data_IF_862135346400
#
_entry.id   IF_862135346400
#
_cell.length_a   1.000
_cell.length_b   1.000
_cell.length_c   1.000
_cell.angle_alpha   90.00
_cell.angle_beta   90.00
_cell.angle_gamma   90.00
#
_symmetry.space_group_name_H-M   'P 1'
#
loop_
_entity.id
_entity.type
_entity.pdbx_description
1 polymer ?
#
# COMPACT_ATOMS: atom_id res chain seq x y z
N UNK A 1 42.00 13.44 57.70
CA UNK A 1 40.89 14.21 57.66
C UNK A 1 41.70 15.52 57.36
N UNK A 2 41.52 16.29 56.12
CA UNK A 2 41.95 17.00 55.34
C UNK A 2 41.18 18.45 56.18
N UNK A 3 41.99 19.46 56.67
CA UNK A 3 41.78 20.63 57.05
C UNK A 3 41.51 21.50 55.96
N UNK A 4 40.58 22.53 55.72
CA UNK A 4 40.29 23.70 54.82
C UNK A 4 40.32 24.66 55.45
N UNK A 5 41.29 25.23 55.27
CA UNK A 5 41.80 26.89 55.57
C UNK A 5 40.93 27.82 54.35
N UNK A 6 39.96 28.84 55.32
CA UNK A 6 39.06 29.40 54.57
C UNK A 6 37.86 29.44 54.58
N UNK A 7 36.80 29.78 54.06
CA UNK A 7 35.46 29.64 53.71
C UNK A 7 35.13 28.38 53.30
N UNK A 8 34.03 27.73 53.54
CA UNK A 8 34.01 26.21 53.05
C UNK A 8 33.03 26.51 51.74
N UNK A 9 33.37 26.13 50.42
CA UNK A 9 32.99 26.79 49.24
C UNK A 9 32.29 24.99 48.54
N UNK A 10 31.21 25.48 47.70
CA UNK A 10 30.96 24.27 46.62
C UNK A 10 31.93 23.54 45.89
N UNK A 11 33.08 23.90 46.33
CA UNK A 11 34.45 23.12 45.99
C UNK A 11 35.03 22.36 46.68
N UNK A 12 34.54 22.21 48.15
CA UNK A 12 34.99 21.82 48.98
C UNK A 12 34.20 20.50 49.43
N UNK A 13 33.38 20.63 48.68
CA UNK A 13 31.81 19.36 49.12
C UNK A 13 31.66 18.89 47.41
N UNK A 14 32.87 18.33 46.74
CA UNK A 14 31.58 18.09 45.36
C UNK A 14 31.32 16.48 45.78
N UNK A 15 31.40 15.96 46.56
CA UNK A 15 31.29 14.54 46.66
C UNK A 15 29.99 14.41 47.34
N UNK A 16 29.33 15.71 48.44
CA UNK A 16 28.44 15.57 49.03
C UNK A 16 27.52 16.52 48.64
N UNK A 17 27.79 16.95 47.25
CA UNK A 17 26.62 17.81 46.57
C UNK A 17 25.44 16.82 45.92
N UNK A 18 24.16 16.64 46.27
CA UNK A 18 22.99 16.59 45.03
C UNK A 18 22.79 17.49 43.94
N UNK A 19 23.43 16.15 43.13
CA UNK A 19 23.31 16.83 41.53
C UNK A 19 21.94 16.82 41.43
N UNK A 20 21.55 18.30 40.66
CA UNK A 20 19.80 18.56 40.29
C UNK A 20 19.83 18.06 38.94
N UNK A 21 19.16 16.47 39.14
CA UNK A 21 18.91 15.98 37.39
C UNK A 21 17.44 15.96 37.01
N UNK A 22 17.10 16.58 36.08
CA UNK A 22 15.82 16.75 35.45
C UNK A 22 14.49 15.14 35.37
N UNK A 23 13.62 15.30 36.29
CA UNK A 23 12.87 14.56 36.77
C UNK A 23 11.98 13.35 35.28
N UNK A 24 12.35 14.76 34.45
CA UNK A 24 11.79 13.84 32.62
C UNK A 24 13.06 13.44 31.90
N UNK A 25 12.96 11.76 31.44
CA UNK A 25 13.64 11.89 30.03
C UNK A 25 13.20 12.07 28.98
N UNK A 26 13.69 13.66 28.19
CA UNK A 26 13.46 13.84 27.01
C UNK A 26 14.13 12.80 26.02
N UNK A 27 12.62 12.54 25.32
CA UNK A 27 12.97 11.17 23.68
C UNK A 27 12.46 12.15 22.86
N UNK A 28 13.73 11.63 21.52
CA UNK A 28 14.08 12.70 20.32
C UNK A 28 12.56 12.63 19.50
N UNK A 29 11.51 11.39 19.24
CA UNK A 29 10.66 11.20 18.89
C UNK A 29 9.44 10.62 20.02
N UNK A 30 8.85 11.30 21.00
CA UNK A 30 8.09 10.45 21.54
C UNK A 30 6.57 10.57 20.52
N UNK A 31 6.40 10.49 19.84
CA UNK A 31 5.02 10.53 18.48
C UNK A 31 5.23 9.38 17.07
N UNK A 32 5.86 8.48 17.65
CA UNK A 32 6.03 7.07 16.74
C UNK A 32 4.91 6.70 16.40
N UNK A 33 3.74 6.75 17.76
CA UNK A 33 2.57 6.32 17.80
C UNK A 33 1.30 6.98 16.26
N UNK A 34 2.16 7.34 15.60
CA UNK A 34 1.25 8.37 14.21
C UNK A 34 1.11 6.81 13.49
N UNK A 35 2.73 6.25 13.48
CA UNK A 35 3.19 5.17 12.31
C UNK A 35 2.06 4.39 12.25
N UNK A 36 1.48 3.23 12.95
CA UNK A 36 0.91 2.48 13.25
C UNK A 36 -0.95 2.92 12.72
N UNK A 37 -1.04 4.15 12.13
CA UNK A 37 -2.46 4.68 11.24
C UNK A 37 -2.92 3.94 10.64
N UNK A 38 -2.69 3.54 9.31
CA UNK A 38 -2.75 2.38 8.29
C UNK A 38 -3.52 1.45 8.96
N UNK A 39 -2.65 0.30 9.83
CA UNK A 39 -3.42 -0.77 10.02
C UNK A 39 -4.39 -0.61 11.29
N UNK A 40 -4.21 0.76 12.25
CA UNK A 40 -5.52 0.58 13.00
C UNK A 40 -6.98 1.41 12.15
N UNK A 41 -6.66 1.82 11.12
CA UNK A 41 -7.73 2.24 9.93
C UNK A 41 -8.61 0.71 9.40
N UNK A 42 -7.79 -0.18 9.53
CA UNK A 42 -8.07 -1.39 8.76
C UNK A 42 -9.21 -2.15 9.49
N UNK A 43 -10.38 -2.72 8.83
CA UNK A 43 -11.64 -3.46 9.38
C UNK A 43 -10.71 -4.51 9.69
N UNK A 44 -10.63 -5.10 10.79
CA UNK A 44 -9.90 -6.50 11.29
C UNK A 44 -11.03 -7.55 11.12
N UNK A 45 -10.57 -8.62 10.56
CA UNK A 45 -11.43 -9.85 10.09
C UNK A 45 -10.27 -10.85 10.55
N UNK A 46 -11.33 -12.36 11.53
CA UNK A 46 -10.56 -13.12 12.32
C UNK A 46 -10.23 -14.25 10.78
N UNK A 47 -9.04 -14.46 10.49
CA UNK A 47 -9.04 -16.01 9.74
C UNK A 47 -8.68 -17.46 10.25
N UNK A 48 -8.75 -18.31 9.96
CA UNK A 48 -8.88 -19.36 10.55
C UNK A 48 -7.58 -20.45 10.71
N UNK A 49 -6.77 -19.57 8.99
CA UNK A 49 -6.08 -20.53 8.58
C UNK A 49 -4.74 -19.39 8.22
N UNK A 50 -3.30 -19.86 8.27
CA UNK A 50 -2.41 -18.56 8.23
C UNK A 50 -2.17 -18.24 6.06
N UNK A 51 -2.88 -19.18 6.08
CA UNK A 51 -2.97 -18.72 4.06
C UNK A 51 -4.14 -18.23 4.11
N UNK A 52 -4.84 -17.02 3.55
CA UNK A 52 -5.98 -16.72 3.47
C UNK A 52 -6.20 -16.17 1.85
N UNK A 53 -7.32 -16.26 1.64
CA UNK A 53 -7.86 -16.34 -0.23
C UNK A 53 -8.85 -15.27 -0.16
N UNK A 54 -8.49 -14.79 -1.23
CA UNK A 54 -9.76 -14.19 -1.89
C UNK A 54 -9.52 -14.24 -3.18
N UNK A 55 -11.22 -13.89 -4.28
CA UNK A 55 -11.35 -13.57 -5.36
C UNK A 55 -11.80 -12.18 -5.96
N UNK A 56 -10.56 -11.68 -6.74
CA UNK A 56 -11.00 -10.73 -7.66
C UNK A 56 -11.77 -9.88 -9.01
N UNK A 57 -12.60 -9.92 -9.49
CA UNK A 57 -13.84 -10.03 -10.71
C UNK A 57 -13.51 -8.72 -11.37
N UNK A 58 -12.71 -8.53 -11.93
CA UNK A 58 -12.66 -7.14 -13.42
C UNK A 58 -13.59 -7.18 -14.28
N UNK A 59 -14.34 -5.86 -14.28
CA UNK A 59 -15.03 -5.85 -15.75
C UNK A 59 -14.14 -6.28 -17.24
N UNK A 60 -14.83 -7.14 -17.87
CA UNK A 60 -14.27 -7.61 -19.18
C UNK A 60 -13.45 -6.98 -19.72
N UNK A 61 -12.52 -6.36 -20.12
CA UNK A 61 -12.01 -5.46 -21.49
C UNK A 61 -12.52 -5.93 -22.43
N UNK A 62 -12.81 -4.64 -22.78
CA UNK A 62 -13.30 -4.43 -24.22
C UNK A 62 -12.54 -3.65 -25.51
N UNK A 63 -10.98 -4.53 -25.24
CA UNK A 63 -10.50 -3.59 -25.89
C UNK A 63 -9.24 -4.63 -26.04
N UNK A 64 -8.27 -4.65 -26.56
CA UNK A 64 -6.50 -5.31 -26.92
C UNK A 64 -5.92 -4.66 -28.00
N UNK A 65 -4.93 -5.37 -28.12
CA UNK A 65 -4.09 -4.61 -28.98
C UNK A 65 -3.57 -5.20 -30.05
N UNK A 66 -3.47 -4.72 -31.30
CA UNK A 66 -2.52 -5.78 -32.70
C UNK A 66 -1.33 -6.69 -32.65
N UNK A 67 -1.17 -7.65 -32.56
CA UNK A 67 0.16 -8.42 -32.27
C UNK A 67 0.61 -9.18 -33.68
N UNK A 68 1.37 -8.02 -34.01
CA UNK A 68 2.30 -8.37 -35.17
C UNK A 68 3.41 -7.55 -35.75
N UNK A 69 4.65 -8.36 -36.29
CA UNK A 69 6.26 -7.81 -36.45
C UNK A 69 5.87 -6.94 -37.32
N UNK A 70 5.50 -6.86 -38.12
CA UNK A 70 5.22 -6.09 -38.93
C UNK A 70 3.94 -5.34 -39.53
N UNK A 71 3.55 -4.21 -40.45
CA UNK A 71 2.02 -3.80 -40.34
C UNK A 71 1.28 -4.11 -40.98
N UNK A 72 -0.35 -4.54 -40.69
CA UNK A 72 -1.40 -4.93 -41.78
C UNK A 72 -1.70 -3.52 -42.70
N UNK A 73 -1.87 -4.47 -44.05
CA UNK A 73 -2.06 -3.44 -44.81
C UNK A 73 -3.56 -3.50 -44.61
N UNK A 74 -3.93 -2.59 -45.55
CA UNK A 74 -5.32 -2.19 -45.85
C UNK A 74 -6.09 -3.33 -46.16
N UNK A 75 -5.77 -4.06 -46.96
CA UNK A 75 -6.36 -5.39 -48.00
C UNK A 75 -6.30 -6.49 -46.65
N UNK A 76 -5.44 -6.63 -45.74
CA UNK A 76 -5.46 -7.77 -44.75
C UNK A 76 -7.32 -8.19 -44.17
N UNK A 77 -7.33 -9.04 -44.39
CA UNK A 77 -8.42 -9.68 -43.89
C UNK A 77 -8.61 -10.41 -42.44
N UNK A 78 -7.50 -10.98 -42.04
CA UNK A 78 -6.82 -11.47 -40.77
C UNK A 78 -5.68 -10.81 -39.69
N UNK A 79 -6.45 -10.08 -38.78
CA UNK A 79 -6.03 -9.51 -37.82
C UNK A 79 -5.44 -10.40 -36.51
N UNK A 80 -4.18 -10.13 -36.29
CA UNK A 80 -3.85 -11.03 -34.82
C UNK A 80 -3.98 -10.04 -33.77
N UNK A 81 -4.42 -10.42 -32.73
CA UNK A 81 -4.52 -9.61 -31.40
C UNK A 81 -4.20 -10.40 -30.49
N UNK A 82 -3.51 -9.52 -29.34
CA UNK A 82 -2.55 -10.12 -27.75
C UNK A 82 -3.65 -11.67 -27.23
N UNK A 83 -5.33 -10.93 -27.39
CA UNK A 83 -5.84 -12.23 -26.39
C UNK A 83 -7.20 -11.95 -27.13
N UNK A 84 -7.63 -12.94 -28.19
CA UNK A 84 -8.96 -13.04 -29.05
C UNK A 84 -9.75 -13.49 -28.31
N UNK A 85 -9.97 -13.48 -26.86
CA UNK A 85 -11.39 -14.02 -26.54
C UNK A 85 -11.75 -12.80 -26.49
N UNK A 86 -11.33 -12.22 -26.22
CA UNK A 86 -12.12 -10.56 -25.71
C UNK A 86 -12.96 -10.17 -26.73
N UNK A 87 -12.87 -10.76 -27.68
CA UNK A 87 -13.95 -10.68 -29.78
C UNK A 87 -14.93 -11.82 -29.34
N UNK A 88 -15.89 -11.41 -30.14
CA UNK A 88 -16.89 -12.40 -30.89
C UNK A 88 -17.05 -11.62 -32.35
N UNK A 89 -17.66 -12.99 -32.87
CA UNK A 89 -17.93 -12.73 -34.47
C UNK A 89 -19.29 -11.70 -34.07
N UNK A 90 -19.21 -10.87 -35.02
CA UNK A 90 -20.60 -9.49 -35.11
C UNK A 90 -19.92 -8.46 -34.11
N UNK A 91 -18.72 -8.38 -33.64
CA UNK A 91 -18.70 -7.25 -33.49
C UNK A 91 -18.03 -6.63 -33.69
N UNK A 92 -18.72 -5.00 -33.47
CA UNK A 92 -17.93 -3.42 -34.42
C UNK A 92 -16.43 -3.05 -33.57
N UNK A 93 -14.86 -2.88 -34.33
CA UNK A 93 -14.38 -2.64 -33.49
C UNK A 93 -13.63 -1.09 -34.14
N UNK A 94 -13.00 -0.66 -33.07
CA UNK A 94 -12.71 1.14 -33.71
C UNK A 94 -10.89 0.59 -33.46
N UNK A 95 -10.42 0.91 -34.37
CA UNK A 95 -8.53 1.49 -34.24
C UNK A 95 -8.46 2.57 -33.45
N UNK A 96 -8.34 2.91 -32.76
CA UNK A 96 -8.09 4.09 -31.66
C UNK A 96 -7.41 5.34 -32.67
N UNK A 97 -6.15 4.70 -33.32
CA UNK A 97 -4.42 5.32 -34.45
C UNK A 97 -5.19 5.78 -35.32
N UNK A 98 -5.98 5.34 -36.18
CA UNK A 98 -6.58 5.84 -37.54
C UNK A 98 -7.95 5.87 -37.23
N UNK A 99 -8.91 5.88 -36.36
CA UNK A 99 -10.12 5.65 -36.30
C UNK A 99 -10.79 4.83 -37.54
N UNK A 100 -10.22 3.88 -37.90
CA UNK A 100 -10.72 2.88 -38.82
C UNK A 100 -12.19 1.91 -38.27
N UNK A 101 -13.13 1.99 -38.55
CA UNK A 101 -13.73 0.77 -38.39
C UNK A 101 -14.06 -0.48 -38.58
N UNK A 102 -13.17 -1.65 -38.06
CA UNK A 102 -13.74 -3.27 -38.46
C UNK A 102 -15.12 -3.96 -38.66
N UNK A 103 -15.39 -4.46 -38.84
CA UNK A 103 -16.25 -5.94 -38.02
C UNK A 103 -15.50 -7.34 -38.41
N UNK A 104 -15.67 -7.94 -37.34
CA UNK A 104 -14.73 -9.41 -37.14
C UNK A 104 -16.24 -10.00 -37.44
N UNK A 105 -15.89 -11.05 -38.39
CA UNK A 105 -16.71 -11.84 -38.75
C UNK A 105 -16.14 -13.16 -38.44
N UNK A 106 -15.20 -13.62 -38.08
CA UNK A 106 -15.04 -15.07 -37.28
C UNK A 106 -13.72 -14.52 -36.39
N UNK A 107 -13.62 -14.96 -35.20
CA UNK A 107 -12.34 -15.43 -34.71
C UNK A 107 -12.28 -16.82 -34.21
N UNK A 108 -10.65 -17.20 -34.46
CA UNK A 108 -10.17 -18.20 -34.13
C UNK A 108 -8.68 -17.95 -33.53
N UNK A 109 -8.77 -18.71 -31.98
CA UNK A 109 -7.59 -18.34 -30.93
C UNK A 109 -7.34 -16.54 -30.70
N UNK A 110 -6.34 -16.33 -31.08
CA UNK A 110 -6.16 -14.85 -31.20
C UNK A 110 -6.34 -14.08 -32.70
N UNK A 111 -6.72 -14.77 -33.60
CA UNK A 111 -6.79 -14.23 -35.38
C UNK A 111 -8.10 -13.71 -35.31
N UNK A 112 -8.71 -12.52 -35.88
CA UNK A 112 -9.74 -12.02 -35.97
C UNK A 112 -9.95 -12.42 -37.84
N UNK A 113 -10.69 -13.07 -38.15
CA UNK A 113 -11.11 -12.43 -39.45
C UNK A 113 -12.03 -10.95 -39.12
N UNK A 114 -11.19 -10.28 -40.33
CA UNK A 114 -11.97 -8.35 -40.23
C UNK A 114 -12.57 -8.24 -41.71
N UNK A 115 -13.44 -7.59 -41.94
CA UNK A 115 -13.96 -6.32 -43.35
C UNK A 115 -13.68 -5.32 -42.61
N UNK A 116 -12.20 -4.77 -43.25
CA UNK A 116 -11.99 -3.56 -43.49
C UNK A 116 -13.09 -2.65 -44.07
N UNK A 117 -12.91 -1.66 -43.28
CA UNK A 117 -13.17 -0.28 -43.51
C UNK A 117 -14.90 -0.26 -43.42
N UNK A 118 -15.43 -0.33 -42.16
CA UNK A 118 -16.63 -0.50 -42.19
C UNK A 118 -17.66 0.21 -41.98
N UNK A 119 -18.23 0.65 -42.86
CA UNK A 119 -19.53 2.07 -42.87
C UNK A 119 -19.12 2.88 -43.64
N UNK A 120 -18.95 3.81 -43.28
CA UNK A 120 -18.17 4.80 -44.27
C UNK A 120 -16.71 5.61 -44.09
N UNK A 121 -15.73 4.58 -42.96
CA UNK A 121 -14.12 4.71 -43.23
C UNK A 121 -13.87 3.85 -43.80
N UNK A 122 -12.27 4.28 -43.99
CA UNK A 122 -11.55 3.46 -45.11
C UNK A 122 -10.37 2.97 -44.78
N UNK A 123 -10.04 1.75 -44.91
CA UNK A 123 -9.20 1.17 -44.74
C UNK A 123 -7.76 1.64 -44.78
N UNK A 124 -6.66 1.27 -43.40
CA UNK A 124 -6.05 2.12 -43.63
C UNK A 124 -4.58 0.78 -43.28
N UNK A 125 -3.41 1.48 -42.97
CA UNK A 125 -2.41 0.27 -42.37
C UNK A 125 -2.73 0.06 -41.06
N UNK A 126 -2.76 -1.18 -40.49
CA UNK A 126 -2.76 -1.08 -38.97
C UNK A 126 -1.09 -2.01 -38.81
N UNK A 127 -1.08 -1.16 -37.67
CA UNK A 127 0.13 -1.04 -36.60
C UNK A 127 0.29 -2.04 -35.76
N UNK A 128 1.44 -2.53 -35.03
CA UNK A 128 1.82 -3.52 -34.16
C UNK A 128 1.48 -2.42 -32.85
N UNK A 129 0.80 -3.23 -31.84
CA UNK A 129 0.67 -2.60 -30.75
C UNK A 129 -0.70 -1.41 -31.09
N UNK A 130 -1.35 -1.16 -32.29
CA UNK A 130 -2.64 -0.55 -32.17
C UNK A 130 -3.59 -1.35 -31.88
N UNK A 131 -4.10 -0.70 -30.84
CA UNK A 131 -5.87 -0.31 -29.71
C UNK A 131 -6.57 -0.91 -30.37
N UNK A 132 -7.19 -2.12 -30.14
CA UNK A 132 -8.62 -2.07 -31.17
C UNK A 132 -9.76 -2.27 -30.20
N UNK A 133 -10.45 -1.39 -30.20
CA UNK A 133 -11.90 -0.99 -29.10
C UNK A 133 -12.95 -1.75 -30.00
N UNK A 134 -13.84 -2.47 -28.74
CA UNK A 134 -15.07 -3.03 -29.14
C UNK A 134 -16.26 -2.05 -28.66
N UNK A 135 -16.92 -1.60 -29.71
CA UNK A 135 -17.43 -0.44 -29.53
C UNK A 135 -19.45 -0.95 -29.80
N UNK A 136 -19.39 -1.83 -30.76
CA UNK A 136 -20.86 -2.27 -30.12
C UNK A 136 -20.70 -4.03 -30.66
N UNK A 137 -22.00 -4.33 -31.13
CA UNK A 137 -21.99 -5.68 -32.09
C UNK A 137 -22.94 -5.58 -32.54
N UNK A 138 -23.56 -5.90 -34.02
CA UNK A 138 -24.14 -5.69 -34.83
C UNK A 138 -24.62 -7.43 -35.36
N UNK A 139 -25.95 -7.37 -35.81
CA UNK A 139 -26.57 -9.17 -35.41
C UNK A 139 -27.42 -9.12 -37.02
N UNK A 140 -27.29 -10.63 -37.82
CA UNK A 140 -28.31 -10.40 -38.64
C UNK A 140 -29.99 -10.73 -38.31
N UNK A 141 -31.14 -10.15 -39.25
CA UNK A 141 -32.25 -10.15 -38.45
C UNK A 141 -32.64 -12.06 -38.29
N UNK A 142 -33.04 -12.28 -37.53
CA UNK A 142 -33.28 -13.33 -36.97
C UNK A 142 -32.12 -14.80 -36.46
N UNK A 143 -30.84 -13.79 -36.23
CA UNK A 143 -30.04 -14.69 -36.37
C UNK A 143 -29.76 -15.62 -34.71
N UNK A 144 -29.29 -16.45 -34.98
CA UNK A 144 -29.41 -17.13 -33.42
C UNK A 144 -28.46 -16.40 -32.22
N UNK A 145 -28.68 -16.47 -31.22
CA UNK A 145 -28.10 -16.36 -29.82
C UNK A 145 -26.75 -16.22 -29.91
N UNK A 146 -25.50 -15.35 -29.78
CA UNK A 146 -24.11 -15.12 -29.75
C UNK A 146 -24.01 -16.26 -28.77
N UNK A 147 -22.34 -16.78 -28.86
CA UNK A 147 -21.46 -17.25 -27.89
C UNK A 147 -21.78 -16.42 -26.67
N UNK A 148 -21.45 -16.90 -25.12
CA UNK A 148 -21.91 -16.03 -24.04
C UNK A 148 -20.87 -15.99 -24.25
N UNK A 149 -20.06 -15.15 -23.52
CA UNK A 149 -18.77 -14.54 -22.76
C UNK A 149 -18.28 -14.27 -21.03
N UNK A 150 -17.64 -14.97 -20.26
CA UNK A 150 -17.94 -15.14 -19.15
C UNK A 150 -16.57 -14.53 -18.51
N UNK A 151 -16.57 -13.99 -17.50
CA UNK A 151 -14.84 -13.39 -17.20
C UNK A 151 -14.82 -14.09 -15.58
N UNK A 152 -13.70 -15.02 -15.55
CA UNK A 152 -13.48 -16.09 -14.56
C UNK A 152 -12.93 -14.77 -13.47
N UNK A 153 -13.10 -15.17 -12.37
CA UNK A 153 -12.55 -14.42 -10.89
C UNK A 153 -11.32 -14.87 -10.76
N UNK A 154 -10.23 -14.07 -10.67
CA UNK A 154 -8.75 -13.99 -10.03
C UNK A 154 -8.88 -14.67 -8.68
N UNK A 155 -8.12 -15.76 -8.27
CA UNK A 155 -8.13 -16.00 -7.08
C UNK A 155 -6.05 -15.15 -6.76
N UNK A 156 -6.06 -14.47 -5.47
CA UNK A 156 -5.11 -13.70 -4.93
C UNK A 156 -5.10 -14.62 -3.29
N UNK A 157 -4.07 -14.81 -2.86
CA UNK A 157 -3.84 -15.81 -1.92
C UNK A 157 -2.52 -14.20 -0.95
N UNK A 158 -2.68 -14.25 0.17
CA UNK A 158 -1.67 -13.84 1.02
C UNK A 158 -1.59 -14.77 2.37
N UNK A 159 -0.44 -14.56 3.19
CA UNK A 159 -0.10 -15.33 4.77
C UNK A 159 -0.05 -14.17 5.81
N UNK A 160 -0.89 -14.62 6.99
CA UNK A 160 -0.11 -14.60 8.08
C UNK A 160 1.00 -14.23 8.80
N UNK A 161 1.83 -13.49 8.86
CA UNK A 161 2.83 -13.16 9.96
C UNK A 161 3.05 -12.74 11.12
N UNK A 162 4.20 -13.76 11.74
CA UNK A 162 4.21 -13.66 12.95
C UNK A 162 4.72 -12.64 13.63
N UNK A 163 4.69 -11.71 13.89
CA UNK A 163 5.45 -10.63 14.62
C UNK A 163 6.17 -10.94 16.41
N UNK A 164 6.99 -10.26 16.44
CA UNK A 164 7.07 -10.60 17.94
C UNK A 164 8.12 -9.34 18.60
N UNK A 165 7.99 -8.89 19.85
CA UNK A 165 8.70 -7.59 19.66
C UNK A 165 9.10 -8.08 21.83
N UNK A 166 10.05 -8.54 22.15
CA UNK A 166 10.50 -9.18 23.19
C UNK A 166 11.25 -8.17 24.10
N UNK A 167 10.67 -8.04 25.23
CA UNK A 167 11.56 -7.22 26.39
C UNK A 167 11.88 -7.90 27.17
N UNK A 168 13.17 -7.57 28.36
CA UNK A 168 13.14 -7.84 29.29
C UNK A 168 13.67 -7.15 30.88
N UNK A 169 13.56 -6.77 32.01
CA UNK A 169 14.22 -6.00 32.99
C UNK A 169 14.60 -7.25 34.06
N UNK A 170 15.94 -6.90 34.28
CA UNK A 170 16.39 -7.73 35.59
C UNK A 170 16.09 -7.50 36.69
N UNK A 171 15.57 -8.53 37.52
CA UNK A 171 15.32 -8.08 38.85
C UNK A 171 15.78 -7.07 39.91
N UNK A 172 17.38 -6.91 39.50
CA UNK A 172 18.09 -5.89 40.45
C UNK A 172 17.80 -4.33 39.95
N UNK A 173 17.61 -4.50 38.25
CA UNK A 173 17.40 -2.91 37.70
C UNK A 173 15.87 -2.74 38.33
N UNK A 174 15.05 -3.56 38.33
CA UNK A 174 13.76 -3.35 38.63
C UNK A 174 13.49 -2.74 40.03
N UNK A 175 14.72 -3.12 40.76
CA UNK A 175 14.85 -2.55 41.85
C UNK A 175 15.59 -1.82 42.91
N UNK A 176 15.99 -0.94 41.59
CA UNK A 176 16.85 0.32 41.76
C UNK A 176 15.92 1.12 41.51
N UNK A 177 16.10 2.20 42.37
CA UNK A 177 15.80 3.75 42.52
C UNK A 177 16.39 4.42 41.30
N UNK A 178 15.77 5.22 40.16
CA UNK A 178 16.57 5.60 39.28
C UNK A 178 15.55 7.37 39.17
N UNK A 179 16.65 8.16 38.95
CA UNK A 179 16.60 9.35 38.93
C UNK A 179 15.64 9.86 38.08
N UNK A 180 14.64 8.98 36.77
CA UNK A 180 13.96 9.41 35.90
C UNK A 180 13.43 7.93 36.02
N UNK A 181 11.88 8.22 35.65
CA UNK A 181 11.09 7.13 35.39
C UNK A 181 11.77 5.97 34.01
N UNK A 182 12.16 5.75 34.24
CA UNK A 182 12.93 4.94 32.86
C UNK A 182 12.96 3.26 33.19
N UNK A 183 12.42 3.15 34.09
CA UNK A 183 12.38 1.43 34.36
C UNK A 183 11.36 1.47 34.84
N UNK A 184 10.13 1.85 34.69
CA UNK A 184 8.80 1.51 34.69
C UNK A 184 8.23 0.58 33.60
N UNK A 185 7.70 -1.09 33.90
CA UNK A 185 7.61 -1.95 33.33
C UNK A 185 6.12 -1.19 31.75
N UNK A 186 5.78 0.24 32.44
CA UNK A 186 4.75 0.32 31.50
C UNK A 186 5.26 1.45 30.70
N UNK A 187 6.22 2.15 30.87
CA UNK A 187 7.47 2.99 29.90
C UNK A 187 7.73 1.94 28.77
N UNK A 188 8.35 0.83 28.98
CA UNK A 188 8.74 0.08 28.67
C UNK A 188 7.90 -1.18 27.58
N UNK A 189 6.58 -1.49 27.84
CA UNK A 189 5.93 -2.01 27.30
C UNK A 189 4.79 -0.59 25.88
N UNK A 190 5.18 0.95 26.76
CA UNK A 190 4.23 1.19 25.43
C UNK A 190 5.98 1.98 24.40
N UNK A 191 6.97 1.80 24.83
CA UNK A 191 8.24 2.00 23.62
C UNK A 191 8.08 0.88 22.41
N UNK A 192 7.93 -0.59 23.15
CA UNK A 192 8.11 -1.50 22.70
C UNK A 192 6.89 -1.49 21.95
N UNK A 193 5.90 -1.90 22.60
CA UNK A 193 4.30 -1.78 21.74
C UNK A 193 4.38 -0.32 20.35
N UNK A 194 4.92 0.57 20.41
CA UNK A 194 5.30 1.54 19.55
C UNK A 194 6.50 0.87 18.51
N UNK A 195 7.45 0.17 18.54
CA UNK A 195 8.49 -0.38 17.52
C UNK A 195 7.93 -1.75 17.54
N UNK A 196 6.63 -2.58 17.95
CA UNK A 196 6.07 -3.63 17.33
C UNK A 196 4.87 -3.14 16.19
N UNK A 197 4.64 -2.14 16.15
CA UNK A 197 3.47 -1.63 15.58
C UNK A 197 4.24 -0.96 14.18
N UNK A 198 5.16 -0.26 14.39
CA UNK A 198 6.33 0.60 13.18
C UNK A 198 6.94 -1.16 12.34
N UNK A 199 7.00 -1.99 12.84
CA UNK A 199 7.40 -3.37 12.02
C UNK A 199 6.15 -3.87 11.28
N UNK A 200 4.84 -4.07 12.24
CA UNK A 200 3.64 -3.90 11.13
C UNK A 200 3.19 -3.12 10.17
N UNK A 201 3.71 -1.75 10.53
CA UNK A 201 3.38 -0.34 9.32
C UNK A 201 4.13 -0.77 8.28
N UNK A 202 5.34 -1.27 8.26
CA UNK A 202 6.34 -0.99 7.36
C UNK A 202 6.42 -2.51 6.80
N UNK A 203 6.03 -3.82 7.19
CA UNK A 203 5.33 -4.76 6.63
C UNK A 203 4.18 -4.47 5.35
N UNK A 204 3.27 -4.18 6.23
CA UNK A 204 2.31 -3.72 5.62
C UNK A 204 2.35 -2.89 4.25
N UNK A 205 2.93 -2.07 4.32
CA UNK A 205 3.64 -1.18 3.02
C UNK A 205 4.71 -1.58 2.01
N UNK A 206 6.07 -2.39 2.72
CA UNK A 206 6.61 -2.81 1.62
C UNK A 206 7.04 -4.72 1.93
N UNK A 207 6.56 -5.18 2.44
CA UNK A 207 5.94 -6.95 2.74
C UNK A 207 5.78 -7.59 1.60
N UNK A 208 6.70 -8.59 1.35
CA UNK A 208 6.57 -9.67 0.19
C UNK A 208 5.63 -11.07 0.69
N UNK A 209 4.81 -11.51 0.04
CA UNK A 209 4.39 -12.82 0.01
C UNK A 209 5.27 -13.97 0.08
N UNK A 210 5.86 -15.07 1.42
CA UNK A 210 6.25 -15.57 1.21
C UNK A 210 6.11 -16.71 2.33
N UNK A 211 6.36 -17.97 2.05
CA UNK A 211 6.04 -19.33 2.78
C UNK A 211 7.28 -20.47 2.69
N UNK A 212 8.00 -20.39 3.83
CA UNK A 212 9.30 -20.77 3.40
C UNK A 212 8.84 -21.88 4.20
N UNK A 213 8.88 -23.64 3.94
CA UNK A 213 8.57 -24.97 4.34
C UNK A 213 10.27 -25.74 4.42
N UNK A 214 11.18 -25.29 4.16
CA UNK A 214 12.95 -26.08 4.44
C UNK A 214 12.91 -26.41 5.55
N UNK A 215 12.70 -25.67 6.74
CA UNK A 215 12.87 -25.82 8.14
C UNK A 215 11.68 -26.66 8.87
N UNK A 216 12.04 -26.75 9.94
CA UNK A 216 10.86 -27.99 10.81
C UNK A 216 9.76 -27.58 11.12
N UNK A 217 9.89 -26.07 10.83
CA UNK A 217 8.72 -24.95 10.72
C UNK A 217 8.23 -24.47 10.33
N UNK A 218 7.28 -24.16 9.23
CA UNK A 218 6.71 -23.10 8.11
C UNK A 218 7.53 -21.82 8.76
N UNK A 219 7.81 -20.73 8.01
CA UNK A 219 7.84 -19.38 8.38
C UNK A 219 7.02 -18.55 7.38
N UNK A 220 6.47 -17.29 7.42
CA UNK A 220 5.38 -16.50 6.56
C UNK A 220 5.68 -15.32 6.58
N UNK A 221 5.94 -14.68 5.16
CA UNK A 221 5.73 -13.79 5.53
C UNK A 221 4.57 -12.95 4.93
N UNK A 222 4.06 -11.80 5.45
CA UNK A 222 2.83 -11.32 4.79
C UNK A 222 3.16 -10.02 3.07
N UNK A 223 2.33 -10.31 2.03
CA UNK A 223 2.15 -9.18 0.85
C UNK A 223 2.15 -7.72 1.77
N UNK A 224 2.71 -6.62 1.27
CA UNK A 224 2.23 -5.41 1.71
C UNK A 224 1.58 -4.55 0.61
N UNK A 225 1.40 -3.12 0.65
CA UNK A 225 0.48 -2.99 -0.48
C UNK A 225 1.53 -2.62 -1.79
N UNK A 226 2.71 -2.22 -1.45
CA UNK A 226 3.09 -2.54 -2.52
C UNK A 226 4.00 -3.72 -3.36
N UNK A 227 3.46 -4.81 -3.17
CA UNK A 227 4.02 -6.07 -3.42
C UNK A 227 2.80 -6.15 -4.48
N UNK A 228 1.32 -5.97 -4.02
CA UNK A 228 0.42 -5.81 -4.78
C UNK A 228 -0.06 -5.02 -6.06
N UNK A 229 0.46 -4.12 -6.01
CA UNK A 229 0.06 -2.76 -7.33
C UNK A 229 1.25 -3.48 -8.50
N UNK A 230 0.56 -3.54 -9.23
CA UNK A 230 1.22 -3.98 -10.67
C UNK A 230 0.79 -2.96 -11.95
N UNK A 231 -0.35 -2.06 -11.60
CA UNK A 231 -0.80 -1.03 -12.79
C UNK A 231 -0.81 -0.03 -12.67
N UNK A 232 -0.77 0.54 -11.67
CA UNK A 232 -1.13 2.12 -11.54
C UNK A 232 0.16 2.81 -10.79
N UNK A 233 0.92 2.43 -11.41
CA UNK A 233 2.47 2.50 -11.11
C UNK A 233 3.14 4.41 -11.60
N UNK A 234 3.08 4.86 -11.03
CA UNK A 234 3.65 6.31 -11.68
C UNK A 234 5.30 6.56 -10.97
N UNK A 235 6.23 6.58 -12.12
CA UNK A 235 7.27 7.12 -11.52
C UNK A 235 7.63 8.74 -12.16
N UNK A 236 8.04 9.53 -11.42
CA UNK A 236 8.50 10.77 -10.95
C UNK A 236 9.94 11.19 -11.65
N UNK A 237 10.67 9.65 -12.25
CA UNK A 237 12.09 9.93 -12.43
C UNK A 237 12.71 10.81 -12.25
N UNK A 238 12.53 11.31 -10.62
CA UNK A 238 13.24 12.78 -9.57
C UNK A 238 12.61 13.43 -9.79
N UNK A 239 12.35 14.49 -10.19
CA UNK A 239 11.51 15.90 -9.71
C UNK A 239 10.34 15.79 -9.88
N UNK A 240 9.65 15.54 -9.21
CA UNK A 240 7.80 15.35 -9.43
C UNK A 240 7.41 17.20 -9.67
N UNK A 241 6.72 16.96 -10.34
CA UNK A 241 5.88 18.35 -10.88
C UNK A 241 4.05 18.32 -10.72
N UNK A 242 3.64 19.32 -10.72
CA UNK A 242 2.05 19.30 -10.49
C UNK A 242 1.52 18.22 -11.13
N UNK A 243 1.98 18.41 -12.77
CA UNK A 243 1.65 17.61 -13.75
C UNK A 243 1.39 16.63 -13.98
N UNK A 244 2.32 15.85 -13.58
CA UNK A 244 2.74 14.10 -13.00
C UNK A 244 2.07 14.16 -12.18
N UNK A 245 1.59 14.71 -10.55
CA UNK A 245 0.98 14.44 -9.28
C UNK A 245 -0.34 14.44 -10.07
N UNK A 246 -0.70 15.46 -10.51
CA UNK A 246 -2.18 15.16 -11.21
C UNK A 246 -2.58 13.85 -11.75
N UNK A 247 -1.86 13.84 -12.87
CA UNK A 247 -1.49 12.08 -13.75
C UNK A 247 -2.40 10.86 -12.82
N UNK A 248 -1.33 10.66 -11.82
CA UNK A 248 -1.44 10.30 -10.75
C UNK A 248 -2.66 9.96 -10.36
N UNK A 249 -2.96 11.33 -9.48
CA UNK A 249 -4.81 11.68 -9.34
C UNK A 249 -5.39 11.01 -10.14
N UNK A 250 -5.26 11.42 -11.25
CA UNK A 250 -6.01 10.32 -13.26
C UNK A 250 -6.25 9.11 -12.54
N UNK A 251 -5.12 8.65 -12.92
CA UNK A 251 -4.67 6.83 -12.87
C UNK A 251 -5.38 6.26 -11.46
N UNK A 252 -5.74 7.07 -10.49
CA UNK A 252 -5.94 6.57 -9.13
C UNK A 252 -7.72 6.28 -9.09
N UNK A 253 -8.28 7.79 -10.06
CA UNK A 253 -9.46 7.77 -9.97
C UNK A 253 -10.19 7.39 -11.10
N UNK A 254 -9.62 6.57 -12.22
CA UNK A 254 -10.14 5.76 -13.33
C UNK A 254 -11.03 4.39 -13.12
N UNK A 255 -10.92 4.22 -11.69
CA UNK A 255 -11.18 2.89 -11.03
C UNK A 255 -11.59 3.23 -9.79
N UNK A 256 -12.85 2.86 -9.43
CA UNK A 256 -13.04 3.52 -8.05
C UNK A 256 -14.46 4.39 -7.93
N UNK A 257 -14.40 4.26 -6.15
CA UNK A 257 -14.98 5.69 -6.14
C UNK A 257 -14.89 6.75 -5.77
N UNK A 258 -15.12 7.81 -5.84
CA UNK A 258 -14.64 9.58 -5.42
C UNK A 258 -13.51 9.74 -4.34
N UNK A 259 -13.52 8.74 -3.58
CA UNK A 259 -13.14 9.10 -2.20
C UNK A 259 -12.02 7.85 -1.62
N UNK A 260 -10.52 8.43 -1.62
CA UNK A 260 -9.35 7.67 -1.41
C UNK A 260 -8.30 8.38 -0.22
N UNK A 261 -7.68 7.12 0.08
CA UNK A 261 -6.68 7.72 1.26
C UNK A 261 -5.24 8.10 0.54
N UNK A 262 -4.49 9.03 0.77
CA UNK A 262 -3.22 8.91 0.30
C UNK A 262 -2.27 8.77 1.62
N UNK A 263 -1.00 8.07 1.49
CA UNK A 263 0.02 8.15 2.33
C UNK A 263 0.77 8.78 1.76
N UNK A 264 1.28 9.51 2.09
CA UNK A 264 2.17 10.45 1.15
C UNK A 264 3.43 10.62 2.33
N UNK A 265 5.27 10.66 1.60
CA UNK A 265 5.83 10.89 2.21
C UNK A 265 6.09 12.62 2.78
N UNK A 266 6.48 13.13 3.76
CA UNK A 266 7.10 14.17 3.81
C UNK A 266 7.38 15.36 3.09
N UNK A 267 8.27 14.63 1.57
CA UNK A 267 8.77 15.34 0.42
C UNK A 267 7.61 15.66 -0.41
N UNK A 268 6.77 14.38 -0.80
CA UNK A 268 6.05 14.35 -1.51
C UNK A 268 4.78 15.41 -1.34
N UNK A 269 4.66 15.48 0.49
CA UNK A 269 3.63 16.47 1.05
C UNK A 269 3.91 17.90 1.14
N UNK A 270 5.53 17.71 1.06
CA UNK A 270 6.02 19.47 1.24
C UNK A 270 5.74 19.87 -0.59
N UNK A 271 5.97 19.14 -1.39
CA UNK A 271 5.49 19.06 -3.02
C UNK A 271 4.58 20.04 -3.15
N UNK A 272 2.82 18.62 -2.64
CA UNK A 272 1.37 19.52 -3.15
C UNK A 272 1.31 20.78 -1.90
N UNK A 273 2.02 21.01 -1.25
CA UNK A 273 1.85 22.11 0.03
C UNK A 273 2.42 23.83 -0.81
N UNK A 274 3.11 23.05 -1.69
CA UNK A 274 4.16 24.66 -2.41
C UNK A 274 3.27 24.90 -3.69
N UNK A 275 3.17 23.98 -3.92
CA UNK A 275 1.68 23.96 -5.37
C UNK A 275 0.33 24.60 -4.87
N UNK A 276 0.32 24.31 -3.51
CA UNK A 276 -1.15 24.52 -2.91
C UNK A 276 -1.62 25.77 -2.70
N UNK A 277 -0.66 27.16 -2.78
CA UNK A 277 -0.29 28.70 -2.07
C UNK A 277 -1.36 29.21 -2.68
N UNK A 278 -2.40 28.74 -4.25
CA UNK A 278 -3.84 29.04 -4.98
C UNK A 278 -4.59 28.18 -4.59
N UNK A 279 -4.40 27.15 -4.69
CA UNK A 279 -5.28 25.64 -4.66
C UNK A 279 -5.79 25.00 -4.72
N UNK A 280 -5.19 24.87 -2.65
CA UNK A 280 -5.57 24.06 -1.81
C UNK A 280 -6.83 24.68 -0.98
N UNK A 281 -8.09 24.37 -0.71
CA UNK A 281 -8.98 24.19 0.39
C UNK A 281 -8.47 23.91 1.51
N UNK A 282 -7.30 24.10 2.62
CA UNK A 282 -7.15 23.79 3.89
C UNK A 282 -8.44 23.58 4.66
N UNK A 283 -9.02 22.76 4.20
CA UNK A 283 -9.89 22.75 6.20
C UNK A 283 -9.36 22.30 7.19
N UNK A 284 -10.45 22.80 8.46
CA UNK A 284 -9.83 22.97 9.35
C UNK A 284 -9.86 21.07 9.50
N UNK A 285 -8.40 21.34 10.97
CA UNK A 285 -8.00 19.63 10.66
C UNK A 285 -9.01 18.68 11.55
N UNK A 286 -9.76 18.10 10.61
CA UNK A 286 -10.17 16.95 11.76
C UNK A 286 -9.40 15.97 12.53
N UNK A 287 -8.93 15.96 13.94
CA UNK A 287 -8.45 15.55 14.61
C UNK A 287 -8.87 14.55 14.80
N UNK A 288 -9.36 14.08 13.79
CA UNK A 288 -9.63 12.26 13.95
C UNK A 288 -8.88 11.64 14.43
N UNK A 289 -8.65 10.61 15.86
CA UNK A 289 -7.69 9.89 16.49
C UNK A 289 -6.00 10.61 16.47
N UNK A 290 -6.21 12.06 16.96
CA UNK A 290 -4.90 12.99 17.13
C UNK A 290 -3.71 12.74 15.50
N UNK A 291 -4.97 13.02 14.70
CA UNK A 291 -3.67 12.78 12.86
C UNK A 291 -4.31 13.77 12.67
N UNK A 292 -3.13 14.64 11.36
CA UNK A 292 -3.94 15.70 10.90
C UNK A 292 -4.12 15.34 9.44
N UNK A 293 -5.32 14.99 8.71
CA UNK A 293 -5.40 14.57 7.55
C UNK A 293 -5.91 15.91 6.73
N UNK A 294 -4.88 15.94 6.05
CA UNK A 294 -5.09 17.26 4.50
C UNK A 294 -5.75 16.74 3.89
N UNK A 295 -7.26 17.27 2.75
CA UNK A 295 -8.13 17.02 1.81
C UNK A 295 -7.80 17.83 0.61
N UNK A 296 -7.19 17.31 -0.78
CA UNK A 296 -6.66 17.58 -1.91
C UNK A 296 -8.36 17.03 -2.78
N UNK A 297 -8.83 18.43 -3.11
CA UNK A 297 -10.58 18.51 -4.06
C UNK A 297 -9.57 18.76 -5.57
N UNK A 298 -9.54 16.96 -6.27
CA UNK A 298 -8.99 17.10 -7.53
C UNK A 298 -10.89 17.11 -8.44
N UNK A 299 -10.73 17.56 -9.63
CA UNK A 299 -11.86 17.13 -10.41
C UNK A 299 -11.90 16.08 -10.54
N UNK A 300 -11.22 14.55 -10.35
CA UNK A 300 -11.39 13.17 -10.21
C UNK A 300 -11.69 12.76 -8.99
N UNK A 301 -11.48 13.70 -8.10
CA UNK A 301 -11.86 12.95 -6.79
C UNK A 301 -11.39 13.91 -5.77
N UNK A 302 -11.72 13.42 -4.49
CA UNK A 302 -10.92 13.27 -3.09
C UNK A 302 -10.07 12.52 -2.01
N UNK A 303 -9.18 13.23 -2.32
CA UNK A 303 -7.99 12.59 -1.46
C UNK A 303 -7.39 12.75 -0.16
N UNK A 304 -8.14 12.17 0.62
CA UNK A 304 -7.69 12.56 1.88
C UNK A 304 -6.28 12.07 2.24
N UNK A 305 -5.35 12.90 2.31
CA UNK A 305 -3.85 12.29 2.51
C UNK A 305 -3.46 12.85 4.15
N UNK A 306 -2.64 11.62 4.59
CA UNK A 306 -1.82 11.87 5.61
C UNK A 306 -0.27 11.49 5.56
N UNK A 307 0.73 12.13 5.97
CA UNK A 307 1.82 12.14 6.06
C UNK A 307 2.72 11.24 6.59
N UNK A 308 3.02 9.97 5.97
CA UNK A 308 3.76 8.76 6.49
C UNK A 308 4.76 9.10 6.95
N UNK A 309 5.61 9.67 8.21
CA UNK A 309 6.59 9.62 8.73
C UNK A 309 7.76 8.67 8.71
N UNK A 310 7.12 7.40 8.33
CA UNK A 310 7.50 6.21 8.03
C UNK A 310 8.91 6.35 6.53
N UNK A 311 8.20 6.79 5.93
CA UNK A 311 8.85 7.05 4.66
C UNK A 311 10.13 7.70 4.50
N UNK A 312 10.49 8.67 5.43
CA UNK A 312 11.84 9.19 5.65
C UNK A 312 12.66 8.81 6.14
N UNK A 313 12.61 7.54 6.93
CA UNK A 313 13.83 7.03 7.10
C UNK A 313 14.80 6.34 6.43
N UNK A 314 14.19 6.25 4.56
CA UNK A 314 14.91 5.79 3.99
C UNK A 314 14.97 6.69 2.81
N UNK A 315 15.86 6.24 2.05
CA UNK A 315 16.34 8.03 1.11
C UNK A 315 15.18 7.49 -0.45
N UNK A 316 14.91 5.71 -0.59
CA UNK A 316 14.39 5.13 -1.55
C UNK A 316 13.03 5.29 -1.18
N UNK A 317 12.48 5.29 0.14
CA UNK A 317 10.91 5.42 0.51
C UNK A 317 10.42 6.81 1.00
N UNK A 318 11.24 8.02 1.02
CA UNK A 318 11.35 8.83 0.72
C UNK A 318 10.63 9.32 -0.40
N UNK A 319 10.83 8.99 -1.46
CA UNK A 319 10.22 8.84 -2.84
C UNK A 319 8.71 8.63 -3.18
N UNK A 320 8.02 7.95 -1.74
CA UNK A 320 6.88 7.10 -2.29
C UNK A 320 6.23 7.67 -1.24
N UNK A 321 4.96 7.60 -2.58
CA UNK A 321 3.37 8.12 -2.24
C UNK A 321 2.32 6.66 -2.55
N UNK A 322 1.67 6.31 -1.38
CA UNK A 322 0.03 5.75 -1.83
C UNK A 322 -0.91 5.61 -1.78
N UNK A 323 -1.78 5.67 -3.27
CA UNK A 323 -3.25 6.11 -2.59
C UNK A 323 -3.96 5.12 -2.89
N UNK A 324 -5.04 4.66 -1.84
CA UNK A 324 -5.44 3.29 -1.39
C UNK A 324 -7.03 3.85 -1.40
N UNK A 325 -7.35 2.76 -1.51
CA UNK A 325 -9.29 2.86 -1.07
C UNK A 325 -9.59 2.04 -0.59
N UNK A 326 -9.28 2.32 0.86
CA UNK A 326 -9.56 2.07 2.49
C UNK A 326 -10.84 1.00 2.51
N UNK A 327 -11.64 1.14 1.55
CA UNK A 327 -12.83 -0.16 1.74
C UNK A 327 -12.30 -1.17 1.00
N UNK A 328 -11.48 -1.50 0.30
CA UNK A 328 -11.11 -2.74 -0.27
C UNK A 328 -9.74 -3.47 0.44
N UNK A 329 -9.06 -2.52 1.54
CA UNK A 329 -8.28 -2.97 2.40
C UNK A 329 -8.88 -3.18 3.61
N UNK A 330 -8.07 -4.48 4.08
CA UNK A 330 -8.38 -4.78 5.47
C UNK A 330 -7.12 -5.63 6.19
N UNK A 331 -7.22 -5.81 7.62
CA UNK A 331 -6.43 -6.15 8.44
C UNK A 331 -6.58 -7.58 8.83
N UNK A 332 -6.47 -8.68 8.71
CA UNK A 332 -6.48 -10.35 9.22
C UNK A 332 -5.60 -10.65 9.77
N UNK A 333 -6.77 -11.59 11.16
CA UNK A 333 -5.42 -11.79 12.22
C UNK A 333 -5.51 -13.48 12.51
N UNK A 334 -5.11 -14.08 12.64
CA UNK A 334 -5.23 -15.72 12.92
C UNK A 334 -6.06 -15.99 13.75
N UNK A 335 -7.20 -16.72 14.09
CA UNK A 335 -7.96 -16.72 15.39
C UNK A 335 -8.65 -18.44 15.35
N UNK A 336 -8.73 -19.12 15.98
CA UNK A 336 -9.27 -20.46 15.98
C UNK A 336 -9.06 -20.84 17.37
N UNK A 337 -10.25 -21.74 17.70
CA UNK A 337 -10.44 -22.64 18.82
C UNK A 337 -10.33 -21.79 20.40
N UNK A 338 -10.74 -20.66 20.19
CA UNK A 338 -10.68 -19.82 21.46
C UNK A 338 -9.72 -19.01 21.54
N UNK A 339 -8.50 -19.20 20.74
CA UNK A 339 -7.56 -18.43 20.74
C UNK A 339 -7.29 -17.62 19.59
N UNK A 340 -7.39 -16.04 20.22
CA UNK A 340 -6.63 -15.08 19.45
C UNK A 340 -5.62 -14.34 19.12
N UNK A 341 -4.99 -14.17 17.79
CA UNK A 341 -3.21 -14.03 17.60
C UNK A 341 -3.13 -12.86 17.23
N UNK A 342 -4.21 -11.63 17.62
CA UNK A 342 -4.23 -10.12 17.07
C UNK A 342 -3.09 -9.84 18.34
N UNK A 343 -2.50 -8.38 18.54
CA UNK A 343 -1.47 -7.92 19.01
C UNK A 343 -1.90 -8.55 20.60
N UNK A 344 -1.27 -8.57 21.09
CA UNK A 344 -1.34 -9.25 22.72
C UNK A 344 -0.17 -9.40 22.91
N UNK A 345 0.01 -8.63 24.67
CA UNK A 345 1.14 -8.43 25.36
C UNK A 345 0.92 -10.05 26.18
N UNK A 346 1.81 -10.57 26.20
CA UNK A 346 1.92 -12.09 26.90
C UNK A 346 3.23 -12.43 27.75
N UNK A 347 2.74 -11.83 29.10
CA UNK A 347 3.96 -11.66 30.09
C UNK A 347 4.11 -13.14 30.30
N UNK A 348 5.31 -13.07 31.44
CA UNK A 348 6.04 -13.74 31.98
C UNK A 348 6.77 -15.19 31.19
N UNK A 349 7.38 -14.57 30.38
CA UNK A 349 8.14 -15.21 29.18
C UNK A 349 9.32 -15.63 29.33
N UNK A 350 9.84 -15.31 30.86
CA UNK A 350 11.34 -15.54 31.11
C UNK A 350 11.29 -17.19 31.87
N UNK A 351 13.33 -17.82 30.76
CA UNK A 351 13.13 -18.98 31.40
C UNK A 351 13.12 -19.43 33.49
N UNK A 352 12.67 -20.64 33.48
CA UNK A 352 12.47 -20.76 34.57
C UNK A 352 13.91 -20.78 35.41
N UNK A 353 14.16 -20.25 36.44
CA UNK A 353 15.07 -19.86 37.23
C UNK A 353 15.72 -18.01 37.06
N UNK A 354 15.50 -17.91 35.98
CA UNK A 354 16.29 -16.39 35.24
C UNK A 354 15.68 -15.86 36.05
N UNK A 355 16.43 -14.74 37.10
CA UNK A 355 15.85 -13.55 37.88
C UNK A 355 15.77 -12.32 37.00
N UNK A 356 15.23 -12.27 35.75
CA UNK A 356 14.53 -11.25 35.14
C UNK A 356 13.04 -11.80 35.09
N UNK A 357 12.23 -10.28 34.49
CA UNK A 357 10.90 -10.35 34.42
C UNK A 357 11.10 -9.95 32.48
N UNK A 358 10.40 -10.76 31.88
CA UNK A 358 10.20 -11.17 30.56
C UNK A 358 8.53 -10.80 29.83
N UNK A 359 8.71 -10.18 29.21
CA UNK A 359 7.45 -10.03 28.23
C UNK A 359 7.32 -10.15 26.93
N UNK A 360 6.68 -10.53 26.15
CA UNK A 360 6.89 -9.62 24.56
C UNK A 360 4.91 -9.70 24.21
N UNK A 361 5.29 -8.93 22.94
CA UNK A 361 4.38 -8.26 22.04
C UNK A 361 4.21 -9.21 21.03
N UNK A 362 3.10 -10.25 20.73
CA UNK A 362 3.05 -11.05 19.88
C UNK A 362 1.55 -10.91 18.67
N UNK A 363 1.80 -10.75 17.97
CA UNK A 363 0.68 -10.05 16.63
C UNK A 363 0.84 -11.63 15.44
N UNK A 364 -0.03 -12.56 15.18
CA UNK A 364 -0.10 -13.32 13.93
C UNK A 364 -1.29 -12.44 12.45
N UNK A 365 -0.94 -11.66 12.01
CA UNK A 365 -1.67 -10.85 11.23
C UNK A 365 -0.83 -10.52 9.60
N UNK A 366 -1.98 -10.51 8.46
CA UNK A 366 -1.47 -9.83 7.63
C UNK A 366 -2.41 -9.42 7.01
N UNK A 367 -2.16 -8.41 5.53
CA UNK A 367 -3.38 -7.19 4.43
C UNK A 367 -3.72 -8.20 3.49
N UNK A 368 -4.86 -7.60 3.35
CA UNK A 368 -5.74 -7.77 2.79
C UNK A 368 -6.22 -6.90 1.59
N UNK A 369 -5.97 -6.85 0.43
CA UNK A 369 -6.20 -6.15 -0.35
C UNK A 369 -6.48 -6.55 -1.99
N UNK A 370 -7.79 -5.88 -2.32
CA UNK A 370 -8.61 -6.72 -3.66
C UNK A 370 -8.67 -5.54 -4.91
N UNK A 371 -8.82 -6.08 -5.57
CA UNK A 371 -9.06 -5.39 -6.66
C UNK A 371 -7.55 -4.40 -6.94
N UNK A 372 -6.00 -4.65 -6.99
CA UNK A 372 -5.21 -3.98 -7.28
C UNK A 372 -5.35 -2.29 -8.21
N UNK A 373 -6.70 -2.87 -8.67
CA UNK A 373 -6.48 -1.60 -10.22
C UNK A 373 -7.11 -0.42 -9.45
N UNK A 374 -7.58 -0.41 -8.11
CA UNK A 374 -7.70 0.66 -7.54
C UNK A 374 -7.21 1.70 -6.66
N UNK A 375 -5.94 1.26 -6.52
CA UNK A 375 -4.98 1.75 -5.81
C UNK A 375 -3.68 2.07 -6.37
N UNK A 376 -2.88 2.59 -6.41
CA UNK A 376 -1.67 2.95 -6.90
C UNK A 376 -0.81 3.66 -5.91
N UNK A 377 0.39 3.49 -7.01
CA UNK A 377 2.05 4.23 -6.06
C UNK A 377 2.54 5.36 -7.01
N UNK A 378 2.82 6.54 -6.44
CA UNK A 378 4.05 7.57 -6.60
C UNK A 378 5.10 7.00 -6.23
N UNK A 379 6.24 6.64 -7.19
CA UNK A 379 7.91 6.57 -6.66
C UNK A 379 8.67 7.32 -7.38
N UNK A 380 10.00 7.24 -7.13
CA UNK A 380 11.08 7.93 -7.99
C UNK A 380 10.69 9.67 -7.33
N UNK A 381 10.61 9.65 -6.54
CA UNK A 381 10.58 11.19 -6.29
C UNK A 381 12.21 11.42 -5.55
N UNK A 382 12.55 12.41 -5.95
CA UNK A 382 14.08 12.76 -5.62
C UNK A 382 13.92 14.34 -4.93
N UNK A 383 12.83 15.22 -5.62
CA UNK A 383 13.03 16.56 -5.74
C UNK A 383 11.56 16.79 -6.00
N UNK A 384 11.18 18.11 -5.58
CA UNK A 384 9.60 18.72 -6.54
C UNK A 384 10.02 20.25 -7.23
N UNK A 385 9.30 20.81 -8.06
CA UNK A 385 9.73 21.75 -8.57
C UNK A 385 8.58 22.75 -8.29
#
# INVERSE_FOLDING_TARGET
>A
MSLISGTKGTNSNTDLRKYDVADKLYMIDPDYAVLAFFARKLAKVRVTDPEFRWFDKAAPSRQDAVNYSTNYTAGATSVVVDDGTKFRAGDIVVDVSTAEHLYVSAVSTNTLTVSRGYGSTSATTLTDNDVLVIIGNVNAEGAAIRTALTNQATKRTNYTQIFREPFAVTGTEASTELYAEMNDMASLRREHLQIHLRDIERSFFFGEAKEDTSGSQPIRATAGVKSFLSTNLTNASGTLTEAEFEAWIESLFVKGGEKKMGFLSPLIASAVNSWAKGKLQMFPKDKTYGIAISKYLSIHGELDFVIERLFAENSTWAGYGFGVDMSLVGYRYLGGNGISRDTNLLKDRQTAGADEVKEEYLSEIGLWLALETRHGLLYGVTSYS
#
